data_IF_791301313343
#
_entry.id   IF_791301313343
#
_cell.length_a   1.000
_cell.length_b   1.000
_cell.length_c   1.000
_cell.angle_alpha   90.00
_cell.angle_beta   90.00
_cell.angle_gamma   90.00
#
_symmetry.space_group_name_H-M   'P 1'
#
loop_
_entity.id
_entity.type
_entity.pdbx_description
1 polymer ?
#
# COMPACT_ATOMS: atom_id res chain seq x y z
N UNK A 1 -2.42 38.91 -54.46
CA UNK A 1 -2.78 37.90 -53.77
C UNK A 1 -3.94 37.75 -53.21
N UNK A 2 -4.65 36.66 -53.40
CA UNK A 2 -5.96 35.98 -53.34
C UNK A 2 -6.59 36.08 -52.10
N UNK A 3 -7.26 36.69 -51.04
CA UNK A 3 -7.69 37.11 -50.02
C UNK A 3 -7.59 35.49 -49.37
N UNK A 4 -8.43 34.36 -50.45
CA UNK A 4 -8.99 33.03 -50.10
C UNK A 4 -8.04 32.61 -49.75
N UNK A 5 -6.76 32.63 -50.05
CA UNK A 5 -5.16 31.76 -50.17
C UNK A 5 -4.97 32.03 -48.69
N UNK A 6 -4.80 33.18 -48.06
CA UNK A 6 -4.27 33.82 -46.71
C UNK A 6 -5.48 32.86 -45.67
N UNK A 7 -6.99 33.24 -45.94
CA UNK A 7 -8.05 32.27 -45.03
C UNK A 7 -7.65 30.61 -45.15
N UNK A 8 -6.94 29.97 -46.35
CA UNK A 8 -6.46 28.54 -46.26
C UNK A 8 -5.52 28.02 -45.33
N UNK A 9 -4.30 29.22 -45.61
CA UNK A 9 -2.90 28.93 -44.95
C UNK A 9 -3.47 28.81 -43.30
N UNK A 10 -4.10 30.22 -42.91
CA UNK A 10 -4.23 30.72 -41.48
C UNK A 10 -5.22 29.40 -40.88
N UNK A 11 -6.39 29.03 -41.86
CA UNK A 11 -7.10 27.76 -41.65
C UNK A 11 -6.34 26.75 -41.04
N UNK A 12 -6.28 25.90 -41.85
CA UNK A 12 -5.15 25.12 -41.84
C UNK A 12 -4.17 24.56 -40.89
N UNK A 13 -3.26 26.24 -40.17
CA UNK A 13 -2.44 25.56 -39.32
C UNK A 13 -3.11 25.63 -37.75
N UNK A 14 -4.21 26.50 -37.89
CA UNK A 14 -4.74 26.51 -36.96
C UNK A 14 -5.43 25.53 -36.05
N UNK A 15 -6.02 24.60 -37.19
CA UNK A 15 -6.64 23.36 -36.98
C UNK A 15 -5.46 22.10 -36.93
N UNK A 16 -4.13 22.52 -37.38
CA UNK A 16 -3.26 21.52 -37.20
C UNK A 16 -3.08 21.99 -35.82
N UNK A 17 -2.67 22.40 -34.79
CA UNK A 17 -2.77 23.13 -33.44
C UNK A 17 -3.40 22.55 -32.78
N UNK A 18 -4.38 22.52 -33.01
CA UNK A 18 -5.92 22.09 -32.44
C UNK A 18 -5.78 20.72 -32.36
N UNK A 19 -5.80 19.93 -33.66
CA UNK A 19 -5.19 18.68 -32.94
C UNK A 19 -4.40 18.22 -32.50
N UNK A 20 -3.03 18.82 -32.86
CA UNK A 20 -1.89 18.33 -31.59
C UNK A 20 -2.08 18.61 -30.46
N UNK A 21 -2.73 19.87 -29.72
CA UNK A 21 -3.11 19.66 -28.42
C UNK A 21 -4.07 18.78 -27.98
N UNK A 22 -5.04 18.38 -28.83
CA UNK A 22 -6.03 17.22 -28.38
C UNK A 22 -5.36 16.06 -28.31
N UNK A 23 -4.28 15.63 -29.37
CA UNK A 23 -3.50 13.97 -29.63
C UNK A 23 -2.39 14.00 -28.01
N UNK A 24 -1.93 15.20 -27.05
CA UNK A 24 -1.15 15.98 -26.19
C UNK A 24 -1.58 15.12 -25.11
N UNK A 25 -2.77 15.98 -25.14
CA UNK A 25 -3.73 16.26 -24.10
C UNK A 25 -4.36 14.61 -23.73
N UNK A 26 -4.91 14.06 -24.88
CA UNK A 26 -5.52 12.70 -25.07
C UNK A 26 -4.35 11.35 -24.37
N UNK A 27 -3.47 11.66 -24.64
CA UNK A 27 -2.03 10.58 -24.23
C UNK A 27 -1.62 10.86 -22.84
N UNK A 28 -1.00 12.47 -22.68
CA UNK A 28 -0.67 12.37 -21.59
C UNK A 28 -1.46 12.44 -20.14
N UNK A 29 -2.62 12.44 -20.25
CA UNK A 29 -3.63 12.59 -19.14
C UNK A 29 -3.82 11.00 -18.75
N UNK A 30 -4.09 9.96 -19.39
CA UNK A 30 -3.93 8.55 -18.71
C UNK A 30 -2.69 8.22 -18.60
N UNK A 31 -1.45 8.57 -18.74
CA UNK A 31 0.04 8.56 -18.71
C UNK A 31 0.41 8.98 -16.85
N UNK A 32 0.02 10.24 -17.19
CA UNK A 32 -0.44 11.09 -15.68
C UNK A 32 -0.94 10.16 -14.31
N UNK A 33 -2.28 9.31 -15.21
CA UNK A 33 -3.33 8.84 -13.57
C UNK A 33 -2.51 7.44 -13.53
N UNK A 34 -2.17 6.87 -14.62
CA UNK A 34 -1.51 5.39 -14.29
C UNK A 34 -0.05 5.98 -13.84
N UNK A 35 1.04 6.49 -14.28
CA UNK A 35 2.07 6.88 -13.08
C UNK A 35 1.68 7.49 -11.73
N UNK A 36 0.41 8.43 -11.19
CA UNK A 36 0.28 8.50 -10.12
C UNK A 36 -0.42 7.29 -9.34
N UNK A 37 -1.01 6.37 -9.95
CA UNK A 37 -1.50 4.89 -9.44
C UNK A 37 -0.11 4.30 -8.57
N UNK A 38 0.82 3.88 -10.12
CA UNK A 38 1.71 3.26 -10.04
C UNK A 38 3.04 3.58 -8.73
N UNK A 39 2.65 5.37 -8.25
CA UNK A 39 3.63 5.89 -7.52
C UNK A 39 2.74 5.78 -5.91
N UNK A 40 1.51 5.69 -5.88
CA UNK A 40 1.18 5.32 -4.86
C UNK A 40 0.68 4.08 -4.17
N UNK A 41 0.94 3.34 -5.29
CA UNK A 41 1.10 1.82 -4.94
C UNK A 41 2.44 1.48 -4.53
N UNK A 42 3.79 1.78 -5.44
CA UNK A 42 4.62 1.37 -4.47
C UNK A 42 5.15 2.13 -3.13
N UNK A 43 4.58 3.25 -3.08
CA UNK A 43 5.00 3.84 -1.64
C UNK A 43 4.36 3.13 -0.51
N UNK A 44 2.84 2.53 -0.99
CA UNK A 44 2.51 1.73 -0.02
C UNK A 44 2.90 0.65 0.02
N UNK A 45 3.72 -0.44 -0.59
CA UNK A 45 4.20 -1.43 -0.46
C UNK A 45 6.05 -1.49 0.36
N UNK A 46 6.54 -0.03 0.16
CA UNK A 46 7.72 0.09 1.25
C UNK A 46 7.41 0.38 2.34
N UNK A 47 6.66 0.71 2.42
CA UNK A 47 6.15 0.94 4.24
C UNK A 47 6.08 0.43 5.34
N UNK A 48 6.26 -1.52 4.64
CA UNK A 48 5.90 -2.46 5.94
C UNK A 48 7.54 -2.62 5.90
N UNK A 49 8.40 -2.77 5.31
CA UNK A 49 10.35 -2.51 5.23
C UNK A 49 10.64 -1.93 6.04
N UNK A 50 10.22 -0.89 5.84
CA UNK A 50 10.51 0.41 7.01
C UNK A 50 10.11 -0.25 8.05
N UNK A 51 9.01 -0.13 8.59
CA UNK A 51 8.43 -0.18 9.85
C UNK A 51 9.12 -1.32 10.67
N UNK A 52 9.54 -2.39 10.19
CA UNK A 52 10.14 -3.60 10.41
C UNK A 52 11.75 -3.27 11.09
N UNK A 53 12.21 -2.34 10.35
CA UNK A 53 14.08 -1.36 11.06
C UNK A 53 13.85 -0.41 12.01
N UNK A 54 12.66 0.55 11.70
CA UNK A 54 12.41 1.53 12.89
C UNK A 54 11.31 1.63 13.48
N UNK A 55 10.33 0.58 13.34
CA UNK A 55 9.04 0.85 14.43
C UNK A 55 9.43 0.21 15.92
N UNK A 56 8.30 0.06 16.67
CA UNK A 56 8.48 0.07 18.25
C UNK A 56 7.77 -1.01 18.08
N UNK A 57 8.23 -2.27 18.76
CA UNK A 57 7.85 -3.49 18.55
C UNK A 57 6.83 -3.42 20.00
N UNK A 58 5.56 -4.08 19.49
CA UNK A 58 4.69 -4.51 20.75
C UNK A 58 4.16 -5.90 20.60
N UNK A 59 3.18 -6.40 21.61
CA UNK A 59 2.38 -7.56 21.26
C UNK A 59 1.40 -6.95 21.06
N UNK A 60 0.69 -7.83 20.65
CA UNK A 60 -0.60 -7.57 19.56
C UNK A 60 -1.54 -8.63 19.56
N UNK A 61 -2.88 -8.84 19.34
CA UNK A 61 -4.13 -10.00 19.33
C UNK A 61 -4.40 -10.07 17.94
N UNK A 62 -4.92 -11.52 17.01
CA UNK A 62 -5.42 -11.42 15.97
C UNK A 62 -6.79 -11.02 16.57
N UNK A 63 -7.80 -10.04 16.37
CA UNK A 63 -9.31 -10.30 16.26
C UNK A 63 -9.51 -10.84 15.22
N UNK A 64 -9.66 -10.89 14.01
CA UNK A 64 -10.15 -11.33 12.85
C UNK A 64 -9.00 -11.47 11.48
N UNK A 65 -9.33 -12.52 11.08
CA UNK A 65 -7.99 -13.02 9.68
C UNK A 65 -9.51 -13.25 8.20
N UNK A 66 -8.73 -12.35 7.20
CA UNK A 66 -9.79 -12.60 5.94
C UNK A 66 -8.93 -12.74 5.02
N UNK A 67 -9.00 -13.96 4.40
CA UNK A 67 -8.35 -13.84 2.87
C UNK A 67 -9.00 -12.77 1.95
N UNK A 68 -7.79 -12.70 1.35
CA UNK A 68 -8.09 -11.16 0.07
C UNK A 68 -8.35 -12.20 -0.78
N UNK A 69 -8.40 -13.47 -1.16
CA UNK A 69 -8.27 -13.96 -2.31
C UNK A 69 -7.35 -13.74 -3.37
N UNK A 70 -6.16 -12.96 -3.11
CA UNK A 70 -5.22 -12.51 -3.27
C UNK A 70 -3.81 -13.93 -3.07
N UNK A 71 -3.49 -14.10 -4.10
CA UNK A 71 -2.57 -15.51 -3.68
C UNK A 71 -0.76 -15.15 -4.71
N UNK A 72 0.27 -15.06 -4.11
CA UNK A 72 1.67 -14.68 -4.01
C UNK A 72 2.89 -15.81 -4.56
N UNK A 73 3.31 -16.37 -5.25
CA UNK A 73 4.08 -17.73 -5.10
C UNK A 73 3.77 -18.32 -3.80
N UNK A 74 2.17 -19.01 -4.09
CA UNK A 74 1.43 -20.31 -3.24
C UNK A 74 1.38 -19.72 -1.67
N UNK A 75 1.38 -18.40 -1.27
CA UNK A 75 1.15 -17.45 -0.23
C UNK A 75 0.19 -16.49 -0.83
N UNK A 76 -1.03 -17.05 -0.05
CA UNK A 76 -2.14 -16.36 0.24
C UNK A 76 -1.95 -14.87 0.89
N UNK A 77 -2.60 -13.95 0.34
CA UNK A 77 -2.32 -12.98 1.00
C UNK A 77 -3.79 -12.66 2.13
N UNK A 78 -3.91 -12.48 3.69
CA UNK A 78 -4.58 -12.37 4.35
C UNK A 78 -4.62 -10.61 5.40
N UNK A 79 -5.97 -10.19 5.53
CA UNK A 79 -6.10 -9.28 5.71
C UNK A 79 -6.49 -9.34 7.59
N UNK A 80 -5.75 -8.91 8.28
CA UNK A 80 -5.65 -9.04 10.48
C UNK A 80 -6.19 -7.59 10.53
N UNK A 81 -7.02 -7.76 11.18
CA UNK A 81 -7.30 -7.07 12.85
C UNK A 81 -7.00 -7.28 13.71
N UNK A 82 -6.10 -6.45 13.93
CA UNK A 82 -5.26 -6.86 14.96
C UNK A 82 -5.28 -5.48 16.43
N UNK A 83 -5.56 -5.87 17.90
CA UNK A 83 -5.52 -5.36 18.97
C UNK A 83 -4.14 -5.17 19.43
N UNK A 84 -3.83 -4.14 19.53
CA UNK A 84 -2.31 -4.20 19.70
C UNK A 84 -2.06 -3.25 21.21
N UNK A 85 -1.43 -3.78 21.55
CA UNK A 85 -1.08 -3.76 23.07
C UNK A 85 0.21 -3.00 23.55
N UNK A 86 0.51 -1.61 23.54
CA UNK A 86 1.88 -1.21 23.45
C UNK A 86 2.37 -0.92 25.10
N UNK A 87 3.74 -1.19 25.31
CA UNK A 87 4.13 -1.05 26.69
C UNK A 87 3.65 0.38 27.16
N UNK A 88 4.03 1.35 26.46
CA UNK A 88 3.61 2.51 26.95
C UNK A 88 2.70 3.31 26.04
N UNK A 89 1.46 3.51 26.32
CA UNK A 89 0.32 4.07 26.00
C UNK A 89 -0.81 3.12 25.90
N UNK A 90 -1.62 4.13 24.88
CA UNK A 90 -3.60 3.13 25.16
C UNK A 90 -3.19 2.13 24.35
N UNK A 91 -4.17 1.23 24.40
CA UNK A 91 -4.24 -0.27 23.12
C UNK A 91 -4.98 0.44 21.97
N UNK A 92 -4.60 0.09 21.03
CA UNK A 92 -5.42 0.38 19.67
C UNK A 92 -5.55 -0.97 18.54
N UNK A 93 -6.59 -0.04 17.97
CA UNK A 93 -6.88 -1.24 16.95
C UNK A 93 -6.07 -0.71 15.20
N UNK A 94 -5.75 -2.24 14.74
CA UNK A 94 -4.95 -1.28 13.23
C UNK A 94 -5.35 -2.67 12.78
N UNK A 95 -5.16 -2.65 11.28
CA UNK A 95 -5.38 -3.47 10.29
C UNK A 95 -4.42 -3.83 9.19
N UNK A 96 -3.84 -4.51 9.22
CA UNK A 96 -2.72 -5.20 7.83
C UNK A 96 -2.88 -6.05 7.13
N UNK A 97 -2.37 -5.78 5.94
CA UNK A 97 -2.39 -7.25 4.95
C UNK A 97 -1.12 -7.93 5.04
N UNK A 98 -0.97 -8.76 5.03
CA UNK A 98 0.43 -9.83 5.08
C UNK A 98 0.32 -11.01 4.00
N UNK A 99 1.34 -11.54 3.41
CA UNK A 99 1.21 -13.13 2.77
C UNK A 99 2.08 -13.46 3.78
N UNK A 100 1.42 -15.45 3.83
CA UNK A 100 1.12 -15.73 5.08
C UNK A 100 2.04 -17.11 4.36
N UNK A 101 2.52 -17.81 4.83
CA UNK A 101 3.10 -18.69 4.19
C UNK A 101 1.92 -20.16 4.61
N UNK A 102 2.00 -21.71 4.03
CA UNK A 102 1.29 -22.53 4.07
C UNK A 102 1.18 -22.83 5.30
N UNK A 103 2.25 -23.18 6.02
CA UNK A 103 2.50 -24.02 7.17
C UNK A 103 2.45 -22.81 7.93
N UNK A 104 2.09 -21.74 7.96
CA UNK A 104 1.88 -20.48 8.96
C UNK A 104 0.54 -20.10 9.02
N UNK A 105 -0.73 -20.73 8.11
CA UNK A 105 -1.87 -20.40 8.09
C UNK A 105 -2.58 -20.75 9.45
N UNK A 106 -2.11 -22.44 10.00
CA UNK A 106 -2.66 -22.63 10.97
C UNK A 106 -2.30 -21.77 12.48
N UNK A 107 -1.44 -20.76 12.20
CA UNK A 107 -1.43 -19.86 13.64
C UNK A 107 -2.13 -18.64 13.76
N UNK A 108 -2.64 -18.16 12.28
CA UNK A 108 -3.28 -16.86 11.97
C UNK A 108 -4.97 -17.33 12.15
N UNK A 109 -5.26 -17.37 13.65
CA UNK A 109 -6.88 -17.71 14.30
C UNK A 109 -6.90 -16.41 15.12
N UNK A 110 -8.46 -16.35 14.85
CA UNK A 110 -8.99 -14.87 16.18
C UNK A 110 -8.44 -15.50 17.40
N UNK A 111 -7.74 -14.67 18.58
CA UNK A 111 -6.93 -14.89 19.53
C UNK A 111 -5.71 -15.40 19.51
N UNK A 112 -5.29 -15.81 18.57
CA UNK A 112 -3.45 -16.21 18.56
C UNK A 112 -2.79 -14.46 18.37
N UNK A 113 -1.56 -15.08 19.99
CA UNK A 113 -0.81 -13.83 19.91
C UNK A 113 0.06 -13.55 18.72
N UNK A 114 0.70 -12.22 18.63
CA UNK A 114 1.67 -11.82 17.42
C UNK A 114 2.27 -10.54 17.71
N UNK A 115 3.79 -10.45 17.64
CA UNK A 115 4.65 -9.33 17.47
C UNK A 115 4.37 -8.57 16.47
N UNK A 116 4.10 -7.44 16.64
CA UNK A 116 4.03 -6.58 15.36
C UNK A 116 4.88 -5.37 15.79
N UNK A 117 5.51 -4.60 15.10
CA UNK A 117 5.88 -3.26 14.42
C UNK A 117 5.02 -2.01 14.29
N UNK A 118 5.09 -0.89 14.85
CA UNK A 118 4.09 0.33 14.97
C UNK A 118 4.78 1.40 14.76
N UNK A 119 4.06 2.57 14.15
CA UNK A 119 4.75 4.01 14.06
C UNK A 119 4.00 4.56 15.19
N UNK A 120 4.66 4.80 16.23
CA UNK A 120 4.32 5.61 17.82
C UNK A 120 3.55 6.85 16.94
N UNK A 121 3.77 7.53 15.92
CA UNK A 121 3.44 8.62 15.85
C UNK A 121 2.58 8.62 14.61
N UNK A 122 2.06 7.07 13.51
CA UNK A 122 0.87 6.77 12.92
C UNK A 122 0.80 5.45 13.42
N UNK A 123 -0.04 5.00 14.28
CA UNK A 123 -0.93 3.71 14.89
C UNK A 123 -1.14 3.15 13.56
N UNK A 124 -1.64 3.51 12.45
CA UNK A 124 -2.27 2.93 11.50
C UNK A 124 -1.08 2.19 10.41
N UNK A 125 0.11 2.25 10.75
CA UNK A 125 1.28 2.18 10.16
C UNK A 125 1.58 0.32 10.93
N UNK A 126 0.97 -0.48 10.95
CA UNK A 126 1.66 -1.83 11.31
C UNK A 126 2.17 -2.77 10.54
N UNK A 127 3.26 -3.45 10.75
CA UNK A 127 3.76 -4.16 10.33
C UNK A 127 3.97 -5.51 11.52
N UNK A 128 3.69 -7.04 10.98
CA UNK A 128 3.90 -8.30 11.48
C UNK A 128 5.18 -8.52 11.62
N UNK A 129 6.04 -8.56 12.93
CA UNK A 129 7.24 -9.11 13.04
C UNK A 129 7.09 -10.54 13.16
N UNK A 130 6.63 -10.95 13.99
CA UNK A 130 6.30 -12.64 14.09
C UNK A 130 5.17 -12.92 14.40
N UNK A 131 5.18 -14.53 13.80
CA UNK A 131 3.42 -15.09 14.18
C UNK A 131 3.88 -15.93 15.40
N UNK A 132 2.65 -15.60 16.52
CA UNK A 132 3.40 -16.50 17.51
C UNK A 132 3.52 -16.12 19.01
N UNK A 133 4.32 -16.44 19.80
CA UNK A 133 4.76 -16.24 21.15
C UNK A 133 5.45 -15.14 20.92
N UNK A 134 5.32 -14.05 21.36
CA UNK A 134 6.62 -12.86 21.69
C UNK A 134 7.63 -13.46 22.25
N UNK A 135 9.38 -13.35 21.27
CA UNK A 135 10.61 -13.94 22.12
C UNK A 135 10.60 -12.47 23.08
N UNK A 136 10.09 -12.54 24.13
CA UNK A 136 10.58 -11.68 25.03
C UNK A 136 12.32 -12.59 25.46
N UNK A 137 12.89 -11.46 24.84
CA UNK A 137 14.41 -11.76 25.34
C UNK A 137 14.09 -10.57 26.84
N UNK A 138 14.74 -11.90 27.35
CA UNK A 138 14.80 -11.68 28.68
C UNK A 138 16.26 -11.66 28.92
N UNK A 139 17.59 -10.39 28.22
CA UNK A 139 18.63 -10.37 28.56
C UNK A 139 18.52 -10.27 30.27
N UNK A 140 18.71 -11.30 30.44
CA UNK A 140 19.72 -11.52 32.00
C UNK A 140 20.88 -10.73 31.77
#
# INVERSE_FOLDING_TARGET
MNPLGLFGILGSGLFTVVIFLCVCVSTLVPLGIAGFFLFRMFKNMNQNSTLIKTGVSAPAVILKAEDTGTTMNESPQVRLTLQVNPEYGPSFQAVTTTFVGRLQIGMITPGSPVTVRYDPNDTTKVAIESLGTPVINSQV
#
